data_IF_079728668053
#
_entry.id   IF_079728668053
#
_cell.length_a   1.000
_cell.length_b   1.000
_cell.length_c   1.000
_cell.angle_alpha   90.00
_cell.angle_beta   90.00
_cell.angle_gamma   90.00
#
_symmetry.space_group_name_H-M   'P 1'
#
loop_
_entity.id
_entity.type
_entity.pdbx_description
1 polymer ?
#
# COMPACT_ATOMS: atom_id res chain seq x y z
N UNK A 1 12.87 -12.03 33.41
CA UNK A 1 13.20 -12.08 32.51
C UNK A 1 14.38 -12.98 31.85
N UNK A 2 13.04 -13.49 30.61
CA UNK A 2 13.65 -14.99 29.84
C UNK A 2 14.97 -14.97 29.34
N UNK A 3 16.70 -14.96 30.36
CA UNK A 3 17.83 -15.08 29.69
C UNK A 3 18.17 -16.10 28.40
N UNK A 4 18.14 -15.07 27.62
CA UNK A 4 18.42 -15.59 26.03
C UNK A 4 19.04 -17.22 26.10
N UNK A 5 19.23 -17.59 25.58
CA UNK A 5 19.83 -19.27 25.40
C UNK A 5 21.31 -18.75 25.06
N UNK A 6 21.55 -18.43 24.05
CA UNK A 6 23.08 -17.22 23.97
C UNK A 6 23.35 -17.29 25.63
N UNK A 7 23.20 -16.25 26.41
CA UNK A 7 23.49 -15.64 27.45
C UNK A 7 23.80 -16.84 28.40
N UNK A 8 23.16 -17.76 28.70
CA UNK A 8 23.08 -18.79 29.28
C UNK A 8 24.70 -19.55 28.80
N UNK A 9 24.77 -19.68 27.24
CA UNK A 9 25.90 -20.59 27.14
C UNK A 9 27.27 -19.56 27.13
N UNK A 10 27.36 -18.31 26.99
CA UNK A 10 28.26 -17.18 26.65
C UNK A 10 28.76 -17.25 28.98
N UNK A 11 27.93 -17.34 29.67
CA UNK A 11 28.08 -17.53 30.70
C UNK A 11 28.77 -18.77 31.13
N UNK A 12 28.37 -20.42 30.76
CA UNK A 12 28.90 -21.00 30.88
C UNK A 12 30.35 -20.79 30.22
N UNK A 13 30.41 -20.21 28.92
CA UNK A 13 32.07 -20.20 28.74
C UNK A 13 32.58 -21.95 28.26
N UNK A 14 32.00 -22.14 27.49
CA UNK A 14 32.37 -23.89 26.76
C UNK A 14 33.93 -23.73 26.82
N UNK A 15 34.55 -22.84 26.26
CA UNK A 15 35.93 -22.88 25.76
C UNK A 15 36.56 -23.07 27.48
N UNK A 16 36.31 -21.96 28.35
CA UNK A 16 37.30 -21.89 29.55
C UNK A 16 36.65 -23.35 30.52
N UNK A 17 35.41 -23.36 30.55
CA UNK A 17 35.07 -24.66 30.90
C UNK A 17 36.05 -26.46 30.76
N UNK A 18 36.13 -26.19 29.44
CA UNK A 18 37.13 -27.13 28.60
C UNK A 18 38.66 -27.36 29.10
N UNK A 19 39.06 -26.34 29.33
CA UNK A 19 40.92 -26.08 29.75
C UNK A 19 40.44 -26.57 31.25
N UNK A 20 39.44 -26.08 32.32
CA UNK A 20 39.59 -26.10 33.63
C UNK A 20 39.44 -27.54 34.06
N UNK A 21 38.27 -28.44 32.84
CA UNK A 21 38.40 -30.27 32.89
C UNK A 21 39.29 -30.69 32.79
N UNK A 22 40.07 -30.27 31.55
CA UNK A 22 41.83 -30.72 30.97
C UNK A 22 42.20 -30.83 32.24
N UNK A 23 42.54 -29.60 32.98
CA UNK A 23 43.73 -29.24 34.56
C UNK A 23 42.98 -30.52 34.71
N UNK A 24 41.65 -30.72 35.66
CA UNK A 24 41.14 -31.41 36.71
C UNK A 24 41.38 -33.27 36.12
N UNK A 25 41.32 -33.65 34.85
CA UNK A 25 42.12 -35.22 34.33
C UNK A 25 42.86 -35.27 34.80
N UNK A 26 44.41 -34.24 34.41
CA UNK A 26 45.44 -34.73 34.43
C UNK A 26 45.73 -34.58 35.74
N UNK A 27 44.99 -34.09 36.89
CA UNK A 27 45.43 -34.21 37.93
C UNK A 27 44.77 -35.69 38.60
N UNK A 28 43.78 -35.95 37.69
CA UNK A 28 43.07 -37.36 38.32
C UNK A 28 44.16 -38.03 38.02
N UNK A 29 44.55 -38.46 36.89
CA UNK A 29 45.37 -39.15 36.54
C UNK A 29 46.85 -38.91 36.98
N UNK A 30 47.65 -38.51 37.70
CA UNK A 30 48.71 -38.11 38.38
C UNK A 30 48.19 -38.74 39.94
N UNK A 31 46.59 -38.23 40.19
CA UNK A 31 46.58 -38.93 41.69
C UNK A 31 46.35 -40.06 41.46
N UNK A 32 45.54 -40.73 40.44
CA UNK A 32 45.78 -42.41 40.44
C UNK A 32 47.26 -43.16 40.21
N UNK A 33 48.54 -42.69 39.79
CA UNK A 33 49.62 -42.82 39.73
C UNK A 33 50.00 -43.14 41.27
N UNK A 34 50.00 -42.18 42.01
CA UNK A 34 50.25 -41.59 43.06
C UNK A 34 49.45 -42.82 44.27
N UNK A 35 47.90 -42.90 43.89
CA UNK A 35 47.64 -43.87 44.60
C UNK A 35 47.40 -45.30 44.22
N UNK A 36 48.25 -46.04 43.31
CA UNK A 36 48.18 -47.04 42.96
C UNK A 36 49.93 -47.61 43.62
N UNK A 37 50.74 -46.62 43.83
CA UNK A 37 51.85 -46.64 44.33
C UNK A 37 52.26 -46.65 45.82
N UNK A 38 51.04 -45.59 46.76
CA UNK A 38 51.29 -45.77 48.34
C UNK A 38 50.32 -46.73 48.63
N UNK A 39 49.28 -47.71 47.60
CA UNK A 39 48.88 -48.77 48.09
C UNK A 39 49.76 -49.97 47.56
N UNK A 40 51.13 -50.29 47.02
CA UNK A 40 51.81 -51.34 46.72
C UNK A 40 52.52 -51.02 48.30
N UNK A 41 52.90 -49.82 48.55
CA UNK A 41 53.93 -49.72 49.86
C UNK A 41 53.40 -49.68 50.99
N UNK A 42 51.86 -49.88 51.58
CA UNK A 42 50.91 -50.00 52.35
C UNK A 42 51.25 -51.78 52.65
N UNK A 43 50.56 -52.38 51.37
CA UNK A 43 50.92 -53.75 51.35
C UNK A 43 51.78 -54.16 51.95
N UNK A 44 53.35 -54.04 51.11
CA UNK A 44 54.93 -54.64 51.38
C UNK A 44 54.98 -53.65 53.38
N UNK A 45 54.85 -52.52 53.28
CA UNK A 45 54.76 -52.33 55.21
C UNK A 45 53.94 -53.66 55.98
N UNK A 46 52.91 -53.67 55.73
CA UNK A 46 51.86 -54.80 55.92
C UNK A 46 52.58 -56.32 56.20
N UNK A 47 53.16 -56.63 55.04
CA UNK A 47 53.33 -58.02 54.87
C UNK A 47 55.05 -57.94 55.77
N UNK A 48 56.04 -56.79 55.94
CA UNK A 48 56.76 -56.65 56.50
C UNK A 48 56.62 -56.78 58.19
N UNK A 49 55.62 -56.09 58.50
CA UNK A 49 55.01 -56.32 60.06
C UNK A 49 54.29 -57.32 60.22
N UNK A 50 53.85 -58.09 59.53
CA UNK A 50 53.23 -59.46 59.74
C UNK A 50 54.56 -60.48 59.56
N UNK A 51 56.16 -60.46 59.41
CA UNK A 51 57.01 -61.00 58.83
C UNK A 51 57.64 -60.59 60.97
N UNK A 52 57.70 -59.80 61.10
CA UNK A 52 58.70 -59.27 61.98
C UNK A 52 58.30 -58.93 63.04
N UNK A 53 56.89 -59.43 63.64
CA UNK A 53 56.03 -58.89 64.81
C UNK A 53 55.78 -60.26 65.75
N UNK A 54 56.07 -60.80 67.41
CA UNK A 54 55.79 -61.63 67.76
C UNK A 54 54.03 -62.13 67.54
N UNK A 55 53.88 -63.13 67.63
CA UNK A 55 52.32 -63.83 67.55
C UNK A 55 51.40 -62.90 68.09
N UNK A 56 51.67 -62.52 69.41
CA UNK A 56 50.13 -62.43 70.53
C UNK A 56 49.96 -60.91 70.16
N UNK A 57 50.96 -59.75 70.05
CA UNK A 57 50.61 -58.55 69.17
C UNK A 57 50.50 -58.73 68.00
N UNK A 58 50.44 -59.66 66.71
CA UNK A 58 50.45 -60.07 65.61
C UNK A 58 48.52 -60.37 65.95
N UNK A 59 47.95 -61.18 66.62
CA UNK A 59 46.45 -61.70 66.93
C UNK A 59 46.08 -60.32 67.33
N UNK A 60 46.20 -59.21 68.11
CA UNK A 60 45.87 -57.98 68.95
C UNK A 60 45.65 -57.07 67.80
N UNK A 61 46.36 -57.14 66.64
CA UNK A 61 46.63 -56.22 66.17
C UNK A 61 45.70 -56.71 63.97
N UNK A 62 45.81 -58.21 63.96
CA UNK A 62 44.91 -58.11 63.10
C UNK A 62 43.70 -57.82 62.78
N UNK A 63 42.72 -57.99 63.24
CA UNK A 63 41.73 -57.43 63.30
C UNK A 63 41.54 -55.75 63.43
N UNK A 64 42.69 -55.04 63.51
CA UNK A 64 42.14 -54.19 63.11
C UNK A 64 42.99 -53.64 61.53
N UNK A 65 43.88 -54.54 61.44
CA UNK A 65 44.58 -54.21 60.14
C UNK A 65 43.43 -55.05 58.61
N UNK A 66 42.83 -55.57 59.45
CA UNK A 66 41.64 -55.66 58.03
C UNK A 66 40.85 -54.87 58.20
N UNK A 67 40.13 -54.11 59.36
CA UNK A 67 39.53 -53.12 58.99
C UNK A 67 40.05 -51.79 58.57
N UNK A 68 41.29 -51.56 58.77
CA UNK A 68 41.68 -50.12 57.99
C UNK A 68 41.60 -50.76 56.46
N UNK A 69 42.22 -51.82 56.04
CA UNK A 69 42.55 -52.75 55.14
C UNK A 69 40.76 -52.42 54.20
N UNK A 70 39.96 -52.89 54.99
CA UNK A 70 38.34 -52.89 54.41
C UNK A 70 37.84 -51.20 54.07
N UNK A 71 38.28 -50.34 55.19
CA UNK A 71 37.86 -49.31 54.69
C UNK A 71 38.76 -48.77 53.58
N UNK A 72 39.73 -48.85 53.38
CA UNK A 72 40.79 -48.03 51.96
C UNK A 72 40.49 -49.05 51.16
N UNK A 73 40.29 -50.54 50.76
CA UNK A 73 39.63 -50.73 49.50
C UNK A 73 38.15 -50.03 49.43
N UNK A 74 37.02 -49.44 50.32
CA UNK A 74 35.79 -49.26 50.29
C UNK A 74 36.03 -47.85 49.59
N UNK A 75 37.06 -46.72 50.37
CA UNK A 75 37.47 -45.51 49.79
C UNK A 75 38.20 -45.42 48.45
N UNK A 76 38.61 -46.36 48.25
CA UNK A 76 39.84 -46.63 46.70
C UNK A 76 38.30 -46.96 45.78
N UNK A 77 37.35 -48.12 45.75
CA UNK A 77 35.92 -48.21 45.27
C UNK A 77 35.39 -47.10 45.07
N UNK A 78 35.06 -45.92 46.40
CA UNK A 78 33.97 -44.96 46.18
C UNK A 78 34.75 -43.72 45.28
N UNK A 79 36.09 -43.82 45.23
CA UNK A 79 37.40 -42.67 43.99
C UNK A 79 37.17 -43.34 42.83
N UNK A 80 37.92 -44.17 42.63
CA UNK A 80 37.50 -45.02 41.54
C UNK A 80 36.11 -45.06 40.56
N UNK A 81 35.42 -44.64 41.38
CA UNK A 81 33.96 -44.55 40.72
C UNK A 81 33.03 -43.02 40.79
N UNK A 82 33.88 -42.37 41.40
CA UNK A 82 33.54 -40.71 40.91
C UNK A 82 34.64 -40.51 40.06
N UNK A 83 36.02 -41.01 40.02
CA UNK A 83 36.76 -40.92 38.71
C UNK A 83 36.26 -41.35 37.28
N UNK A 84 35.66 -41.91 37.49
CA UNK A 84 35.22 -42.86 36.21
C UNK A 84 33.58 -42.07 35.67
N UNK A 85 33.05 -41.31 36.28
CA UNK A 85 31.84 -40.79 36.35
C UNK A 85 32.58 -39.39 36.05
N UNK A 86 33.20 -38.51 36.09
CA UNK A 86 33.86 -37.55 36.08
C UNK A 86 34.72 -37.35 34.51
N UNK A 87 35.03 -38.57 34.28
CA UNK A 87 35.80 -39.02 32.97
C UNK A 87 34.79 -39.30 31.79
N UNK A 88 34.01 -39.94 32.02
CA UNK A 88 32.95 -40.25 30.90
C UNK A 88 32.22 -38.58 30.69
N UNK A 89 31.63 -38.04 32.01
CA UNK A 89 31.13 -36.58 31.08
C UNK A 89 32.06 -35.86 30.69
N UNK A 90 33.63 -35.97 31.30
CA UNK A 90 35.08 -35.08 30.56
C UNK A 90 34.63 -34.88 29.38
N UNK A 91 34.76 -36.68 28.83
CA UNK A 91 34.58 -36.77 27.05
C UNK A 91 34.15 -36.24 26.49
N UNK A 92 32.74 -36.08 26.77
CA UNK A 92 31.78 -35.44 25.71
C UNK A 92 31.92 -34.03 25.89
N UNK A 93 32.38 -33.89 27.12
CA UNK A 93 32.39 -32.46 26.62
C UNK A 93 33.53 -31.18 26.42
N UNK A 94 34.99 -32.14 26.61
CA UNK A 94 35.95 -31.93 25.76
C UNK A 94 35.75 -31.36 24.13
N UNK A 95 34.95 -32.83 23.94
CA UNK A 95 35.39 -33.23 22.34
C UNK A 95 33.58 -32.09 21.67
N UNK A 96 32.77 -31.61 22.27
CA UNK A 96 31.93 -30.96 22.15
C UNK A 96 32.65 -29.27 21.34
N UNK A 97 32.06 -29.19 20.01
CA UNK A 97 32.24 -27.39 19.62
C UNK A 97 31.33 -26.92 20.30
N UNK A 98 31.63 -26.00 20.98
CA UNK A 98 31.17 -24.20 21.31
C UNK A 98 29.94 -24.04 20.46
N UNK A 99 28.68 -23.99 21.21
CA UNK A 99 27.43 -23.61 20.65
C UNK A 99 27.32 -22.16 20.14
N UNK A 100 27.91 -21.32 21.44
CA UNK A 100 27.61 -20.12 21.06
C UNK A 100 27.40 -19.60 19.83
N UNK A 101 29.12 -19.49 18.87
CA UNK A 101 28.69 -18.88 17.96
C UNK A 101 27.67 -19.20 16.26
N UNK A 102 27.30 -20.39 16.62
CA UNK A 102 26.46 -21.01 15.96
C UNK A 102 24.90 -20.72 16.65
N UNK A 103 25.12 -20.34 17.44
CA UNK A 103 23.54 -19.97 18.17
C UNK A 103 23.01 -18.21 17.78
N UNK A 104 24.51 -17.64 18.41
CA UNK A 104 24.78 -15.64 17.99
C UNK A 104 23.99 -16.12 16.50
N UNK A 105 24.92 -16.68 15.37
CA UNK A 105 24.62 -16.84 13.96
C UNK A 105 23.06 -17.18 13.29
N UNK A 106 22.52 -18.14 14.36
CA UNK A 106 21.10 -18.37 14.71
C UNK A 106 19.93 -17.03 14.65
N UNK A 107 20.72 -16.61 15.34
CA UNK A 107 19.42 -15.45 15.90
C UNK A 107 19.82 -14.15 15.22
N UNK A 108 20.92 -14.13 14.43
CA UNK A 108 20.86 -12.75 13.29
C UNK A 108 20.23 -13.12 11.96
N UNK A 109 20.32 -14.47 11.87
CA UNK A 109 19.61 -15.06 10.70
C UNK A 109 17.53 -15.32 10.68
N UNK A 110 17.86 -15.14 11.65
CA UNK A 110 15.87 -15.42 12.45
C UNK A 110 15.94 -13.57 12.62
N UNK A 111 16.14 -12.86 12.73
CA UNK A 111 15.85 -11.54 12.93
C UNK A 111 15.59 -10.82 11.63
N UNK A 112 16.99 -11.44 10.52
CA UNK A 112 17.08 -11.28 9.17
C UNK A 112 16.10 -11.75 8.27
N UNK A 113 15.17 -12.74 8.39
CA UNK A 113 14.73 -13.52 7.68
C UNK A 113 13.16 -12.77 8.07
N UNK A 114 12.98 -12.58 9.54
CA UNK A 114 11.79 -11.71 9.42
C UNK A 114 11.88 -10.17 9.20
N UNK A 115 12.63 -9.64 9.07
CA UNK A 115 12.90 -8.47 8.37
C UNK A 115 12.13 -8.54 6.42
N UNK A 116 13.12 -9.33 5.99
CA UNK A 116 13.03 -9.92 4.37
C UNK A 116 11.45 -10.52 4.61
N UNK A 117 10.93 -11.17 5.65
CA UNK A 117 8.86 -11.43 5.39
C UNK A 117 8.31 -10.34 5.98
N UNK A 118 9.03 -9.45 6.99
CA UNK A 118 8.05 -7.91 6.52
C UNK A 118 8.45 -7.24 4.97
N UNK A 119 9.15 -7.07 4.55
CA UNK A 119 9.71 -6.35 3.54
C UNK A 119 8.70 -7.22 2.19
N UNK A 120 8.90 -8.48 2.43
CA UNK A 120 8.00 -9.11 1.02
C UNK A 120 6.62 -8.96 1.50
N UNK A 121 5.54 -8.75 2.24
CA UNK A 121 4.34 -8.33 2.76
C UNK A 121 4.34 -7.38 2.20
N UNK A 122 5.09 -6.05 2.53
CA UNK A 122 4.70 -4.71 1.93
C UNK A 122 4.84 -4.82 0.66
N UNK A 123 6.09 -5.43 -0.37
CA UNK A 123 6.26 -5.24 -1.43
C UNK A 123 4.51 -5.85 -2.14
N UNK A 124 4.07 -6.79 -1.56
CA UNK A 124 2.86 -7.76 -1.96
C UNK A 124 1.42 -6.54 -1.79
N UNK A 125 1.69 -5.99 -0.76
CA UNK A 125 0.72 -4.50 -0.53
C UNK A 125 0.95 -3.51 -1.03
N UNK A 126 2.25 -2.76 -1.71
CA UNK A 126 2.28 -1.86 -2.67
C UNK A 126 1.54 -2.49 -3.96
N UNK A 127 1.76 -3.74 -4.50
CA UNK A 127 1.13 -4.31 -5.35
C UNK A 127 0.10 -4.45 -5.90
N UNK A 128 -0.44 -4.55 -4.78
CA UNK A 128 -1.64 -4.87 -4.73
C UNK A 128 -2.57 -3.27 -4.88
N UNK A 129 -1.94 -2.29 -3.98
CA UNK A 129 -2.32 -0.65 -4.22
C UNK A 129 -2.07 -0.26 -5.95
N UNK A 130 -0.95 -0.39 -6.43
CA UNK A 130 -0.91 -0.17 -7.35
C UNK A 130 -1.23 -0.55 -8.67
N UNK A 131 -2.07 -1.87 -8.30
CA UNK A 131 -2.94 -2.55 -9.42
C UNK A 131 -4.75 -2.02 -9.20
N UNK A 132 -4.79 -1.96 -8.03
CA UNK A 132 -6.16 -0.79 -7.39
C UNK A 132 -6.08 0.74 -8.19
N UNK A 133 -4.88 1.59 -8.29
CA UNK A 133 -4.68 2.48 -9.14
C UNK A 133 -4.44 2.77 -10.44
N UNK A 134 -4.09 1.57 -10.93
CA UNK A 134 -3.98 1.26 -11.87
C UNK A 134 -5.08 1.02 -12.79
N UNK A 135 -6.25 0.11 -12.21
CA UNK A 135 -7.47 0.39 -12.52
C UNK A 135 -8.41 1.14 -12.57
N UNK A 136 -8.19 2.13 -11.20
CA UNK A 136 -9.18 3.51 -11.39
C UNK A 136 -8.62 4.78 -12.20
N UNK A 137 -7.55 4.48 -12.44
CA UNK A 137 -6.96 5.50 -13.68
C UNK A 137 -7.43 5.02 -15.03
N UNK A 138 -7.66 3.81 -15.19
CA UNK A 138 -8.16 3.35 -16.40
C UNK A 138 -9.43 4.19 -16.58
N UNK A 139 -10.36 3.61 -15.74
CA UNK A 139 -11.64 4.06 -15.52
C UNK A 139 -12.29 5.31 -15.15
N UNK A 140 -10.81 5.93 -15.15
CA UNK A 140 -11.11 7.92 -15.20
C UNK A 140 -10.81 8.15 -16.87
N UNK A 141 -9.95 7.46 -17.23
CA UNK A 141 -9.49 7.58 -18.78
C UNK A 141 -10.85 7.26 -19.85
N UNK A 142 -11.30 6.35 -19.44
CA UNK A 142 -12.60 6.14 -20.13
C UNK A 142 -13.81 7.06 -19.51
N UNK A 143 -13.78 7.41 -18.74
CA UNK A 143 -14.49 8.37 -18.41
C UNK A 143 -14.45 9.79 -19.46
N UNK A 144 -13.19 10.59 -19.56
CA UNK A 144 -12.70 11.40 -20.37
C UNK A 144 -13.28 10.91 -21.53
N UNK A 145 -13.23 10.12 -22.38
CA UNK A 145 -14.07 9.63 -23.38
C UNK A 145 -15.33 10.31 -23.63
N UNK A 146 -16.42 9.48 -22.78
CA UNK A 146 -17.68 9.53 -22.68
C UNK A 146 -17.73 11.13 -22.76
N UNK A 147 -17.10 11.83 -21.72
CA UNK A 147 -17.32 13.47 -21.15
C UNK A 147 -16.92 14.31 -23.14
N UNK A 148 -15.55 13.77 -23.52
CA UNK A 148 -15.63 14.42 -24.60
C UNK A 148 -16.84 13.89 -25.87
N UNK A 149 -17.71 12.62 -25.85
CA UNK A 149 -18.72 12.43 -27.06
C UNK A 149 -19.80 13.23 -26.24
N UNK A 150 -20.28 13.04 -24.79
CA UNK A 150 -21.53 14.04 -24.48
C UNK A 150 -21.55 15.37 -25.31
N UNK A 151 -19.52 15.95 -25.35
CA UNK A 151 -19.42 17.44 -25.22
C UNK A 151 -20.11 17.37 -27.10
N UNK A 152 -19.51 16.99 -27.69
CA UNK A 152 -19.61 16.95 -29.41
C UNK A 152 -21.13 16.41 -29.42
N UNK A 153 -22.19 15.73 -28.87
CA UNK A 153 -23.57 15.30 -29.01
C UNK A 153 -24.11 17.16 -28.40
N UNK A 154 -23.80 17.10 -27.58
CA UNK A 154 -24.63 18.64 -26.90
C UNK A 154 -23.96 19.71 -28.32
N UNK A 155 -22.88 19.84 -28.88
CA UNK A 155 -22.45 20.58 -29.52
C UNK A 155 -23.61 20.76 -30.89
N UNK A 156 -23.33 19.11 -31.49
CA UNK A 156 -24.53 18.87 -32.56
C UNK A 156 -25.92 19.26 -32.30
N UNK A 157 -26.56 19.32 -31.36
CA UNK A 157 -27.87 19.47 -31.06
C UNK A 157 -27.65 21.03 -31.14
N UNK A 158 -26.41 21.74 -30.49
CA UNK A 158 -26.76 23.10 -30.28
C UNK A 158 -27.18 23.75 -32.08
N UNK A 159 -26.10 23.24 -32.86
CA UNK A 159 -25.67 23.78 -34.13
C UNK A 159 -27.17 23.35 -35.05
N UNK A 160 -27.88 22.42 -34.76
CA UNK A 160 -29.28 21.62 -35.36
C UNK A 160 -30.22 22.69 -34.70
N UNK A 161 -30.20 22.97 -33.44
CA UNK A 161 -31.06 24.21 -32.77
C UNK A 161 -31.03 25.31 -34.06
N UNK A 162 -30.07 25.93 -33.47
CA UNK A 162 -29.41 27.34 -34.14
C UNK A 162 -30.07 27.26 -36.01
N UNK A 163 -29.54 26.18 -36.50
CA UNK A 163 -30.34 25.70 -37.67
C UNK A 163 -31.93 25.74 -38.27
N UNK A 164 -32.68 25.28 -37.06
CA UNK A 164 -33.88 25.07 -37.21
C UNK A 164 -34.45 26.75 -36.79
N UNK A 165 -33.44 27.48 -35.60
CA UNK A 165 -34.10 28.97 -35.47
C UNK A 165 -34.28 29.44 -36.94
N UNK A 166 -32.68 29.72 -37.71
CA UNK A 166 -32.42 30.32 -38.61
C UNK A 166 -33.47 30.04 -39.64
N UNK A 167 -33.85 28.79 -40.01
CA UNK A 167 -34.57 28.53 -41.26
C UNK A 167 -36.21 28.99 -40.66
N UNK A 168 -36.73 28.72 -39.62
CA UNK A 168 -37.85 29.78 -39.23
C UNK A 168 -38.11 31.23 -39.44
N UNK A 169 -36.57 31.79 -38.78
CA UNK A 169 -36.68 33.08 -39.15
C UNK A 169 -36.64 33.68 -40.29
N UNK A 170 -35.93 32.75 -41.50
CA UNK A 170 -36.15 32.77 -42.97
C UNK A 170 -37.06 33.24 -43.40
N UNK A 171 -38.34 32.46 -43.04
CA UNK A 171 -39.70 31.60 -43.24
C UNK A 171 -40.84 32.60 -43.21
N UNK A 172 -40.11 33.15 -41.48
CA UNK A 172 -41.11 34.08 -41.27
C UNK A 172 -40.62 35.60 -41.55
N UNK A 173 -39.54 36.03 -42.40
CA UNK A 173 -39.20 36.75 -43.21
C UNK A 173 -39.69 37.17 -44.44
N UNK A 174 -40.04 35.86 -44.96
CA UNK A 174 -40.26 35.75 -46.01
C UNK A 174 -41.89 35.84 -46.32
N UNK A 175 -42.43 35.09 -45.58
CA UNK A 175 -44.10 35.76 -45.23
C UNK A 175 -44.47 36.83 -45.16
N UNK A 176 -43.47 37.50 -44.05
CA UNK A 176 -43.92 38.84 -43.80
C UNK A 176 -43.67 39.79 -45.06
N UNK A 177 -42.44 39.94 -45.80
CA UNK A 177 -42.41 40.60 -46.99
C UNK A 177 -43.09 40.34 -48.00
N UNK A 178 -43.83 39.31 -48.23
CA UNK A 178 -45.06 38.86 -49.37
C UNK A 178 -45.95 39.83 -48.72
N UNK A 179 -46.56 39.70 -47.32
CA UNK A 179 -47.64 40.42 -46.92
C UNK A 179 -47.20 42.17 -47.04
N UNK A 180 -46.20 42.46 -47.16
CA UNK A 180 -45.46 43.80 -47.09
C UNK A 180 -46.12 44.26 -48.60
N UNK A 181 -45.64 43.21 -49.49
CA UNK A 181 -45.56 43.85 -51.14
C UNK A 181 -47.15 43.60 -51.46
N UNK A 182 -47.70 42.47 -50.86
CA UNK A 182 -49.45 43.10 -51.26
C UNK A 182 -49.84 43.75 -50.52
N UNK A 183 -49.84 44.40 -49.46
CA UNK A 183 -50.19 45.67 -49.04
C UNK A 183 -49.94 46.62 -49.79
N UNK A 184 -48.36 46.89 -49.83
CA UNK A 184 -47.91 47.98 -50.83
C UNK A 184 -48.57 48.05 -52.34
N UNK A 185 -49.05 46.65 -53.15
CA UNK A 185 -49.87 46.68 -54.38
C UNK A 185 -51.04 46.79 -53.99
N UNK A 186 -51.86 47.04 -52.90
CA UNK A 186 -53.31 47.48 -52.51
C UNK A 186 -53.09 48.88 -52.59
N UNK A 187 -52.01 49.41 -51.96
CA UNK A 187 -52.21 50.52 -51.62
C UNK A 187 -52.20 51.67 -53.01
N UNK A 188 -51.13 50.83 -53.79
CA UNK A 188 -50.73 51.62 -55.31
C UNK A 188 -52.08 51.73 -55.91
N UNK A 189 -53.12 50.50 -55.93
CA UNK A 189 -54.00 50.20 -56.90
C UNK A 189 -55.06 50.96 -55.72
N UNK A 190 -55.26 51.65 -55.04
CA UNK A 190 -56.07 52.49 -54.73
C UNK A 190 -56.04 54.03 -54.51
N UNK A 191 -54.87 54.07 -54.63
CA UNK A 191 -53.35 55.42 -55.20
C UNK A 191 -53.92 55.64 -56.39
N UNK A 192 -53.84 55.00 -56.81
CA UNK A 192 -54.22 54.79 -58.47
C UNK A 192 -56.07 55.34 -58.78
N UNK A 193 -56.65 54.47 -58.37
CA UNK A 193 -58.57 54.68 -58.10
C UNK A 193 -59.03 56.14 -57.45
N UNK A 194 -57.56 56.58 -57.05
CA UNK A 194 -58.01 57.87 -56.28
C UNK A 194 -58.10 58.78 -56.73
N UNK A 195 -56.50 58.82 -57.32
CA UNK A 195 -55.99 59.57 -58.66
C UNK A 195 -57.08 59.55 -59.74
N UNK A 196 -57.64 58.68 -60.00
CA UNK A 196 -58.66 58.90 -61.00
C UNK A 196 -59.61 59.31 -60.69
N UNK A 197 -60.35 59.22 -59.60
CA UNK A 197 -61.29 60.03 -58.73
C UNK A 197 -61.02 61.59 -58.85
N UNK A 198 -60.22 61.97 -58.39
CA UNK A 198 -59.63 62.85 -58.49
C UNK A 198 -59.72 63.53 -59.54
N UNK A 199 -59.35 63.36 -60.78
CA UNK A 199 -59.30 63.94 -62.27
C UNK A 199 -61.14 63.89 -62.96
N UNK A 200 -61.53 62.92 -62.08
CA UNK A 200 -62.90 63.15 -62.59
C UNK A 200 -63.53 64.32 -62.04
N UNK A 201 -63.50 64.50 -60.71
CA UNK A 201 -63.75 65.64 -59.45
C UNK A 201 -63.49 66.79 -60.34
N UNK A 202 -62.13 67.07 -60.57
CA UNK A 202 -61.72 68.23 -61.36
C UNK A 202 -62.55 68.08 -62.58
N UNK A 203 -62.47 67.60 -63.59
CA UNK A 203 -63.29 67.64 -64.50
C UNK A 203 -64.69 68.14 -64.61
N UNK A 204 -65.56 67.32 -63.66
CA UNK A 204 -66.38 68.33 -63.08
C UNK A 204 -66.66 69.19 -62.52
N UNK A 205 -66.06 69.66 -61.80
CA UNK A 205 -65.94 71.05 -61.46
C UNK A 205 -65.40 72.08 -62.38
N UNK A 206 -64.28 71.38 -63.01
CA UNK A 206 -64.24 72.91 -64.27
C UNK A 206 -65.62 72.90 -65.43
N UNK A 207 -66.49 71.67 -65.53
CA UNK A 207 -67.03 71.62 -66.06
C UNK A 207 -68.55 72.61 -65.50
N UNK A 208 -68.56 72.69 -64.32
CA UNK A 208 -69.69 73.21 -63.52
C UNK A 208 -69.11 74.84 -63.54
N UNK A 209 -67.90 74.75 -63.13
CA UNK A 209 -67.26 76.30 -63.33
C UNK A 209 -67.60 77.03 -64.88
N UNK A 210 -67.34 76.24 -66.50
CA UNK A 210 -67.74 76.79 -67.32
C UNK A 210 -69.14 77.11 -67.17
N UNK A 211 -70.24 76.14 -66.63
CA UNK A 211 -71.07 76.19 -66.90
C UNK A 211 -72.19 77.41 -65.96
N UNK A 212 -71.34 77.87 -64.41
CA UNK A 212 -71.37 78.98 -63.66
C UNK A 212 -71.20 80.08 -64.80
N UNK A 213 -69.97 80.30 -65.00
CA UNK A 213 -69.19 81.70 -65.42
C UNK A 213 -70.53 81.86 -66.64
N UNK A 214 -70.87 80.49 -67.56
CA UNK A 214 -71.76 81.11 -68.75
C UNK A 214 -73.35 81.54 -68.33
N UNK A 215 -73.69 80.70 -67.08
CA UNK A 215 -74.93 81.31 -66.37
C UNK A 215 -74.74 82.83 -65.91
N UNK A 216 -73.77 83.25 -65.58
CA UNK A 216 -73.30 84.38 -64.74
C UNK A 216 -73.14 85.48 -65.74
N UNK A 217 -72.56 85.34 -67.04
CA UNK A 217 -72.36 86.13 -67.98
C UNK A 217 -73.72 86.52 -69.01
N UNK A 218 -74.81 85.29 -69.01
CA UNK A 218 -76.46 85.54 -69.32
C UNK A 218 -77.01 86.33 -68.46
N UNK A 219 -76.91 85.90 -66.67
CA UNK A 219 -77.43 86.81 -65.57
C UNK A 219 -76.92 88.34 -66.04
N UNK A 220 -76.11 88.74 -66.26
CA UNK A 220 -75.12 90.03 -66.49
C UNK A 220 -75.48 90.57 -67.68
N UNK A 221 -76.05 89.88 -68.79
CA UNK A 221 -76.91 90.31 -70.31
C UNK A 221 -77.86 90.66 -69.38
N UNK A 222 -78.77 89.66 -69.25
CA UNK A 222 -80.22 90.02 -68.48
C UNK A 222 -79.80 91.42 -67.67
N UNK A 223 -78.98 91.51 -66.76
CA UNK A 223 -79.26 92.69 -65.93
C UNK A 223 -78.81 93.54 -66.74
N UNK A 224 -78.04 93.84 -67.69
CA UNK A 224 -77.73 95.21 -68.52
C UNK A 224 -79.06 95.07 -69.17
N UNK A 225 -79.90 93.95 -69.38
CA UNK A 225 -80.90 94.43 -70.34
C UNK A 225 -82.21 95.11 -69.41
N UNK A 226 -82.10 95.32 -67.93
CA UNK A 226 -83.06 95.59 -66.97
C UNK A 226 -82.72 96.75 -66.16
N UNK A 227 -81.78 97.32 -66.53
CA UNK A 227 -81.77 98.55 -65.97
C UNK A 227 -81.28 99.87 -66.75
N UNK A 228 -82.08 99.53 -68.39
CA UNK A 228 -82.19 100.70 -68.87
C UNK A 228 -83.64 100.85 -69.18
#
# INVERSE_FOLDING_TARGET
>A
MAKSVVDAWKRVNLPALQRKLDDAAADIASRQDEADESRKKLVELSKEFRQKTEEDVRKQVSPLMKTFQAEIDSLTKRSKAAESAFLEVYKQLAEAPDPTPALEHSSQWQAKAQKLHDAELEVNNLRQTLASYNEEFAEVKNQDVTIRQLRETIKAFEDDMEAQIQTRLQEQERVLNERYEERERKLDESDAMLQLKVQDAERRAESLQASLTAAQHELFELRSRTDD
#
